data_IF_679603200015
#
_entry.id   IF_679603200015
#
_cell.length_a   1.000
_cell.length_b   1.000
_cell.length_c   1.000
_cell.angle_alpha   90.00
_cell.angle_beta   90.00
_cell.angle_gamma   90.00
#
_symmetry.space_group_name_H-M   'P 1'
#
loop_
_entity.id
_entity.type
_entity.pdbx_description
1 polymer ?
#
# COMPACT_ATOMS: atom_id res chain seq x y z
N UNK A 1 11.45 -9.27 -14.57
CA UNK A 1 11.38 -9.05 -14.41
C UNK A 1 9.90 -8.84 -14.96
N UNK A 2 9.70 -8.69 -13.83
CA UNK A 2 8.38 -8.60 -13.47
C UNK A 2 8.47 -7.65 -12.61
N UNK A 3 7.92 -6.85 -12.97
CA UNK A 3 7.55 -5.54 -11.54
C UNK A 3 6.30 -5.86 -11.48
N UNK A 4 6.09 -5.76 -10.33
CA UNK A 4 5.16 -6.19 -9.55
C UNK A 4 4.04 -4.81 -9.83
N UNK A 5 2.53 -4.61 -10.32
CA UNK A 5 2.13 -3.75 -10.40
C UNK A 5 0.89 -4.01 -9.45
N UNK A 6 0.43 -3.20 -9.27
CA UNK A 6 -0.66 -3.10 -7.98
C UNK A 6 -1.76 -1.96 -8.81
N UNK A 7 -2.94 -2.53 -8.59
CA UNK A 7 -4.19 -1.52 -8.76
C UNK A 7 -4.35 -0.83 -7.95
N UNK A 8 -5.35 0.23 -7.85
CA UNK A 8 -5.43 1.19 -6.93
C UNK A 8 -6.40 0.72 -5.95
N UNK A 9 -7.22 -0.41 -6.53
CA UNK A 9 -8.03 -1.00 -5.31
C UNK A 9 -7.12 -1.28 -4.79
N UNK A 10 -6.11 -2.43 -5.29
CA UNK A 10 -4.86 -2.90 -4.35
C UNK A 10 -4.24 -1.92 -3.02
N UNK A 11 -4.10 -1.13 -3.74
CA UNK A 11 -3.05 0.13 -2.89
C UNK A 11 -4.17 1.08 -1.79
N UNK A 12 -4.84 1.27 -2.29
CA UNK A 12 -6.13 1.49 -1.10
C UNK A 12 -6.44 0.57 0.20
N UNK A 13 -6.39 -0.53 -0.14
CA UNK A 13 -6.37 -1.51 0.63
C UNK A 13 -5.37 -2.12 1.48
N UNK A 14 -4.00 -1.92 0.66
CA UNK A 14 -2.97 -1.75 2.12
C UNK A 14 -2.75 -0.66 2.77
N UNK A 15 -3.33 0.69 2.75
CA UNK A 15 -3.42 1.69 3.12
C UNK A 15 -4.48 1.74 4.22
N UNK A 16 -5.54 0.76 4.15
CA UNK A 16 -6.66 0.77 5.18
C UNK A 16 -5.80 -0.15 6.14
N UNK A 17 -5.69 -0.99 5.62
CA UNK A 17 -4.65 -2.54 6.07
C UNK A 17 -3.86 -1.70 7.61
N UNK A 18 -3.25 -0.76 7.00
CA UNK A 18 -2.29 -0.40 7.73
C UNK A 18 -2.63 1.05 8.97
N UNK A 19 -3.97 1.44 8.31
CA UNK A 19 -4.58 2.74 9.45
C UNK A 19 -5.12 1.16 10.28
N UNK A 20 -5.66 0.03 10.07
CA UNK A 20 -6.16 -0.74 10.76
C UNK A 20 -5.40 -1.23 12.04
N UNK A 21 -4.22 -1.06 11.91
CA UNK A 21 -3.06 -1.81 12.97
C UNK A 21 -1.94 -2.47 12.32
N UNK A 22 -1.80 -2.71 11.47
CA UNK A 22 -0.70 -3.52 10.63
C UNK A 22 0.54 -2.81 10.48
N UNK A 23 1.30 -3.49 10.52
CA UNK A 23 2.77 -2.70 10.08
C UNK A 23 3.21 -3.06 9.17
N UNK A 24 3.84 -1.70 8.44
CA UNK A 24 4.36 -1.63 7.06
C UNK A 24 5.41 -2.54 6.66
N UNK A 25 6.27 -3.34 7.52
CA UNK A 25 7.01 -3.57 7.04
C UNK A 25 6.77 -5.24 7.18
N UNK A 26 5.73 -5.59 7.83
CA UNK A 26 4.74 -6.96 7.21
C UNK A 26 4.07 -6.78 5.87
N UNK A 27 3.71 -5.44 5.73
CA UNK A 27 3.14 -5.52 4.39
C UNK A 27 4.26 -5.44 3.25
N UNK A 28 5.01 -4.92 3.60
CA UNK A 28 6.16 -4.94 2.51
C UNK A 28 6.56 -6.39 1.87
N UNK A 29 6.94 -6.92 3.55
CA UNK A 29 7.47 -8.13 3.40
C UNK A 29 6.33 -9.47 2.64
N UNK A 30 5.07 -9.18 2.83
CA UNK A 30 3.93 -9.84 2.30
C UNK A 30 3.52 -9.74 1.12
N UNK A 31 3.60 -8.54 0.55
CA UNK A 31 2.78 -8.39 -1.03
C UNK A 31 4.31 -8.05 -1.88
N UNK A 32 5.68 -7.49 -1.13
CA UNK A 32 6.56 -7.61 -2.06
C UNK A 32 6.78 -6.18 -2.86
N UNK A 33 6.04 -4.93 -2.15
CA UNK A 33 6.61 -3.70 -2.73
C UNK A 33 7.84 -3.13 -1.55
N UNK A 34 8.12 -2.09 -1.98
CA UNK A 34 8.95 -1.29 -0.87
C UNK A 34 8.83 0.08 -0.50
N UNK A 35 9.04 -0.05 0.92
CA UNK A 35 8.89 1.01 1.89
C UNK A 35 8.42 2.62 0.91
N UNK A 36 9.37 2.64 0.28
CA UNK A 36 9.11 3.63 -0.62
C UNK A 36 8.17 4.07 -1.46
N UNK A 37 7.96 2.90 -2.27
CA UNK A 37 6.15 3.08 -2.80
C UNK A 37 5.51 2.80 -1.87
N UNK A 38 5.51 2.25 -0.60
CA UNK A 38 4.17 2.76 0.10
C UNK A 38 3.81 4.12 0.65
N UNK A 39 4.96 4.42 1.08
CA UNK A 39 4.75 6.10 1.40
C UNK A 39 4.68 6.97 0.81
N UNK A 40 4.66 6.75 -1.04
CA UNK A 40 4.07 6.92 -2.09
C UNK A 40 2.86 7.18 -2.39
N UNK A 41 2.47 5.96 -2.06
CA UNK A 41 0.93 5.57 -2.36
C UNK A 41 0.26 6.17 -1.32
N UNK A 42 1.01 6.55 0.11
CA UNK A 42 0.09 6.71 1.34
C UNK A 42 -0.35 8.15 0.59
N UNK A 43 0.72 9.35 0.76
CA UNK A 43 1.08 10.39 0.23
C UNK A 43 0.07 11.04 -1.19
N UNK A 44 -0.32 9.62 -2.22
CA UNK A 44 -0.99 10.32 -3.29
C UNK A 44 -2.66 9.55 -2.82
N UNK A 45 -2.55 8.56 -2.34
CA UNK A 45 -4.14 7.97 -1.95
C UNK A 45 -4.58 8.15 -0.68
N UNK A 46 -3.62 8.31 0.65
CA UNK A 46 -4.06 8.73 1.84
C UNK A 46 -5.61 9.43 2.74
N UNK A 47 -5.79 10.50 1.56
CA UNK A 47 -6.91 10.76 2.18
C UNK A 47 -8.05 10.64 1.34
N UNK A 48 -7.87 9.64 -0.07
CA UNK A 48 -8.60 9.66 -0.68
C UNK A 48 -9.66 8.04 -0.08
N UNK A 49 -10.82 8.29 -0.19
CA UNK A 49 -11.84 6.74 -0.13
C UNK A 49 -12.34 6.58 -1.70
N UNK A 50 -12.34 4.88 -1.53
CA UNK A 50 -12.69 4.36 -2.64
C UNK A 50 -14.37 4.43 -1.66
N UNK A 51 -14.98 4.83 -2.85
CA UNK A 51 -16.40 5.09 -2.52
C UNK A 51 -17.25 4.40 -3.98
#
# INVERSE_FOLDING_TARGET
MKQKRYTEEQIIGFLKTDEAGAKVSDLIREHGFSEQSFYRWKSKYGGMQVS
#
